data_IF_569977709947
#
_entry.id   IF_569977709947
#
_cell.length_a   1.000
_cell.length_b   1.000
_cell.length_c   1.000
_cell.angle_alpha   90.00
_cell.angle_beta   90.00
_cell.angle_gamma   90.00
#
_symmetry.space_group_name_H-M   'P 1'
#
loop_
_entity.id
_entity.type
_entity.pdbx_description
1 polymer ?
#
# COMPACT_ATOMS: atom_id res chain seq x y z
N UNK A 1 38.63 -14.88 -15.43
CA UNK A 1 37.41 -14.18 -16.43
C UNK A 1 36.41 -13.73 -15.06
N UNK A 2 35.92 -12.63 -14.89
CA UNK A 2 35.42 -12.20 -13.81
C UNK A 2 33.55 -12.46 -14.24
N UNK A 3 32.44 -13.21 -13.35
CA UNK A 3 31.03 -13.49 -13.82
C UNK A 3 30.82 -11.80 -13.52
N UNK A 4 29.89 -11.39 -14.89
CA UNK A 4 29.65 -10.41 -15.11
C UNK A 4 27.61 -10.51 -14.59
N UNK A 5 27.52 -11.17 -13.70
CA UNK A 5 25.93 -11.10 -13.59
C UNK A 5 25.75 -10.60 -11.96
N UNK A 6 24.92 -9.41 -12.12
CA UNK A 6 24.53 -9.10 -11.04
C UNK A 6 24.11 -9.74 -9.79
N UNK A 7 24.68 -9.97 -8.62
CA UNK A 7 23.84 -10.40 -7.83
C UNK A 7 22.74 -9.32 -7.41
N UNK A 8 21.49 -9.83 -6.46
CA UNK A 8 20.99 -8.53 -5.57
C UNK A 8 19.41 -9.18 -6.03
N UNK A 9 18.66 -9.82 -5.03
CA UNK A 9 17.30 -9.19 -4.85
C UNK A 9 17.50 -8.00 -4.12
N UNK A 10 18.05 -7.24 -3.48
CA UNK A 10 18.26 -5.88 -3.23
C UNK A 10 17.87 -5.26 -3.99
N UNK A 11 18.84 -4.81 -5.31
CA UNK A 11 18.84 -4.47 -6.14
C UNK A 11 17.60 -3.47 -6.90
N UNK A 12 16.52 -5.20 -6.95
CA UNK A 12 15.54 -4.95 -7.72
C UNK A 12 14.48 -3.87 -7.06
N UNK A 13 14.56 -4.42 -5.44
CA UNK A 13 13.94 -4.03 -4.61
C UNK A 13 13.69 -2.68 -4.22
N UNK A 14 14.98 -1.98 -4.22
CA UNK A 14 15.65 -0.80 -3.89
C UNK A 14 15.53 0.17 -5.24
N UNK A 15 15.40 -0.59 -6.56
CA UNK A 15 14.97 0.32 -7.89
C UNK A 15 13.47 0.88 -7.84
N UNK A 16 13.09 -0.66 -7.39
CA UNK A 16 11.15 -0.04 -7.36
C UNK A 16 10.89 0.30 -6.48
N UNK A 17 11.64 1.04 -5.54
CA UNK A 17 11.06 1.87 -4.24
C UNK A 17 11.19 3.35 -4.86
N UNK A 18 12.53 3.39 -5.57
CA UNK A 18 13.15 4.91 -6.28
C UNK A 18 12.08 5.29 -7.47
N UNK A 19 11.21 4.19 -8.19
CA UNK A 19 10.62 4.32 -9.36
C UNK A 19 9.37 4.80 -8.59
N UNK A 20 8.68 4.19 -7.76
CA UNK A 20 7.45 4.54 -6.78
C UNK A 20 7.66 5.89 -6.30
N UNK A 21 8.55 6.69 -6.17
CA UNK A 21 8.45 7.84 -5.43
C UNK A 21 8.54 9.05 -6.06
N UNK A 22 8.99 8.41 -7.33
CA UNK A 22 9.24 9.60 -8.41
C UNK A 22 8.07 9.74 -9.74
N UNK A 23 6.82 10.49 -9.43
CA UNK A 23 6.00 10.54 -11.30
C UNK A 23 6.86 11.83 -12.00
N UNK A 24 7.83 11.18 -12.95
CA UNK A 24 8.35 12.15 -14.06
C UNK A 24 8.60 10.84 -14.98
N UNK A 25 8.53 11.60 -16.51
CA UNK A 25 9.13 10.58 -17.90
C UNK A 25 10.26 9.86 -17.62
N UNK A 26 11.23 9.97 -16.16
CA UNK A 26 12.36 9.09 -15.93
C UNK A 26 11.64 8.00 -15.46
N UNK A 27 10.98 7.94 -14.58
CA UNK A 27 9.97 6.73 -14.24
C UNK A 27 9.55 5.84 -15.31
N UNK A 28 8.94 6.17 -16.10
CA UNK A 28 8.55 5.04 -17.45
C UNK A 28 9.56 4.64 -18.31
N UNK A 29 10.32 5.48 -18.86
CA UNK A 29 11.99 5.03 -18.83
C UNK A 29 12.46 3.42 -18.18
N UNK A 30 13.11 4.15 -16.75
CA UNK A 30 13.03 2.99 -15.85
C UNK A 30 12.05 1.88 -15.50
N UNK A 31 10.65 1.73 -15.60
CA UNK A 31 9.99 0.72 -15.82
C UNK A 31 10.03 -0.13 -17.15
N UNK A 32 10.30 0.17 -18.10
CA UNK A 32 10.31 -0.33 -19.50
C UNK A 32 11.87 -0.95 -19.33
N UNK A 33 13.01 -0.53 -19.03
CA UNK A 33 14.28 -1.18 -18.77
C UNK A 33 14.11 -2.25 -17.43
N UNK A 34 13.36 -2.01 -16.82
CA UNK A 34 12.86 -3.48 -15.76
C UNK A 34 12.25 -4.31 -16.26
N UNK A 35 11.11 -4.09 -17.41
CA UNK A 35 10.49 -5.24 -17.86
C UNK A 35 11.12 -5.96 -18.97
N UNK A 36 12.29 -5.45 -19.59
CA UNK A 36 13.28 -5.87 -20.45
C UNK A 36 14.67 -6.82 -19.62
N UNK A 37 14.74 -6.53 -18.40
CA UNK A 37 15.78 -7.25 -17.68
C UNK A 37 15.34 -8.29 -16.46
N UNK A 38 14.37 -8.12 -16.13
CA UNK A 38 13.64 -9.09 -15.12
C UNK A 38 13.04 -10.25 -15.63
N UNK A 39 13.16 -11.52 -15.06
CA UNK A 39 12.75 -12.72 -15.28
C UNK A 39 10.69 -12.52 -15.86
N UNK A 40 10.64 -13.31 -16.57
CA UNK A 40 9.06 -13.59 -17.23
C UNK A 40 8.62 -13.91 -16.00
N UNK A 41 9.31 -14.50 -14.99
CA UNK A 41 8.30 -15.33 -13.35
C UNK A 41 8.75 -14.55 -12.75
N UNK A 42 8.82 -13.19 -12.67
CA UNK A 42 9.13 -12.40 -11.58
C UNK A 42 7.45 -11.53 -11.44
N UNK A 43 6.81 -11.72 -10.99
CA UNK A 43 5.23 -11.87 -11.50
C UNK A 43 4.77 -10.39 -10.69
N UNK A 44 5.07 -10.42 -9.32
CA UNK A 44 5.12 -8.92 -8.46
C UNK A 44 5.87 -7.87 -9.18
N UNK A 45 7.07 -7.62 -9.05
CA UNK A 45 7.77 -6.78 -9.53
C UNK A 45 7.15 -6.45 -11.40
N UNK A 46 6.61 -7.46 -11.96
CA UNK A 46 6.21 -6.92 -13.58
C UNK A 46 4.69 -6.35 -13.27
N UNK A 47 3.87 -6.37 -12.56
CA UNK A 47 2.59 -6.51 -12.09
C UNK A 47 3.12 -4.83 -11.37
N UNK A 48 3.61 -4.45 -10.75
CA UNK A 48 4.30 -3.18 -10.36
C UNK A 48 4.71 -2.04 -11.04
N UNK A 49 5.61 -2.79 -12.35
CA UNK A 49 6.17 -1.93 -13.14
C UNK A 49 4.22 -1.51 -14.14
N UNK A 50 3.87 -2.51 -14.66
CA UNK A 50 2.33 -2.41 -15.47
C UNK A 50 1.08 -1.23 -14.68
N UNK A 51 1.70 -1.30 -12.93
CA UNK A 51 0.51 -0.69 -12.70
C UNK A 51 1.52 1.02 -12.85
N UNK A 52 2.09 1.47 -12.55
CA UNK A 52 3.03 2.57 -12.88
C UNK A 52 2.89 2.89 -14.20
N UNK A 53 3.64 2.08 -15.21
CA UNK A 53 3.47 2.49 -16.36
C UNK A 53 1.51 2.94 -16.74
N UNK A 54 0.77 2.28 -16.15
CA UNK A 54 -0.71 2.77 -16.53
C UNK A 54 -0.91 3.85 -15.39
N UNK A 55 -0.30 4.58 -14.59
CA UNK A 55 -0.63 5.51 -13.69
C UNK A 55 -0.19 7.07 -14.84
N UNK A 56 0.89 6.66 -15.77
CA UNK A 56 1.02 8.02 -16.71
C UNK A 56 -0.09 7.58 -17.92
N UNK A 57 -0.82 9.00 -17.75
CA UNK A 57 -1.47 8.83 -18.66
C UNK A 57 -1.00 9.17 -20.03
N UNK A 58 0.14 9.73 -20.61
CA UNK A 58 1.26 10.23 -21.54
C UNK A 58 1.51 8.72 -22.32
N UNK A 59 1.66 7.93 -21.75
CA UNK A 59 2.43 6.78 -22.21
C UNK A 59 1.41 5.17 -22.76
N UNK A 60 1.45 5.27 -24.09
CA UNK A 60 1.06 4.30 -24.71
C UNK A 60 1.91 2.73 -24.51
N UNK A 61 1.20 1.51 -24.39
CA UNK A 61 1.77 0.56 -24.38
C UNK A 61 1.55 -0.08 -25.64
N UNK A 62 2.70 -1.08 -26.11
CA UNK A 62 2.83 -2.07 -26.53
C UNK A 62 2.06 -3.47 -26.29
N UNK A 63 1.62 -4.22 -27.59
CA UNK A 63 0.82 -4.83 -27.40
C UNK A 63 1.48 -6.38 -27.12
N UNK A 64 2.77 -6.49 -26.88
CA UNK A 64 3.45 -7.46 -26.27
C UNK A 64 3.32 -6.91 -24.56
N UNK A 65 3.44 -5.94 -24.56
CA UNK A 65 3.41 -5.08 -22.77
C UNK A 65 2.04 -5.46 -22.04
N UNK A 66 1.06 -4.94 -23.18
CA UNK A 66 -0.49 -5.53 -22.80
C UNK A 66 -0.57 -7.12 -22.89
N UNK A 67 -0.49 -7.93 -23.52
CA UNK A 67 -0.61 -9.26 -23.61
C UNK A 67 0.02 -9.91 -22.21
N UNK A 68 1.67 -9.42 -22.18
CA UNK A 68 2.52 -9.58 -20.71
C UNK A 68 1.61 -9.31 -19.25
N UNK A 69 1.34 -8.02 -19.42
CA UNK A 69 0.50 -7.60 -18.63
C UNK A 69 -0.79 -8.03 -17.48
N UNK A 70 -1.47 -8.73 -19.30
CA UNK A 70 -3.19 -9.97 -18.55
C UNK A 70 -2.15 -11.06 -18.35
N UNK A 71 -1.48 -11.93 -18.82
CA UNK A 71 -0.79 -12.96 -18.23
C UNK A 71 -0.17 -12.93 -17.17
N UNK A 72 0.88 -12.15 -16.38
CA UNK A 72 1.40 -11.83 -15.26
C UNK A 72 0.32 -11.66 -14.18
N UNK A 73 -0.94 -11.20 -14.42
CA UNK A 73 -1.84 -10.41 -13.48
C UNK A 73 -3.33 -12.01 -12.96
N UNK A 74 -3.19 -12.76 -14.67
CA UNK A 74 -4.00 -13.87 -14.36
C UNK A 74 -3.40 -14.79 -13.80
N UNK A 75 -1.77 -14.46 -13.77
CA UNK A 75 -0.98 -15.92 -12.43
C UNK A 75 -1.27 -15.70 -11.71
N UNK A 76 -1.14 -14.26 -11.31
CA UNK A 76 -0.71 -13.88 -9.41
C UNK A 76 -2.07 -14.25 -9.08
N UNK A 77 -3.35 -14.00 -10.17
CA UNK A 77 -4.43 -14.08 -9.09
C UNK A 77 -5.06 -15.83 -8.79
N UNK A 78 -4.65 -16.62 -9.93
CA UNK A 78 -4.59 -17.99 -9.87
C UNK A 78 -3.71 -18.14 -8.95
N UNK A 79 -2.94 -17.95 -7.92
CA UNK A 79 -1.87 -18.38 -7.71
C UNK A 79 -1.89 -17.19 -6.64
N UNK A 80 -2.44 -16.41 -5.61
CA UNK A 80 -2.10 -15.79 -4.51
C UNK A 80 -1.60 -16.07 -3.21
N UNK A 81 -0.99 -17.53 -3.00
CA UNK A 81 0.22 -18.03 -2.50
C UNK A 81 1.04 -17.27 -2.21
N UNK A 82 1.95 -16.33 -1.14
CA UNK A 82 3.04 -16.20 -0.93
C UNK A 82 2.97 -14.59 -1.90
N UNK A 83 2.29 -14.34 -2.35
CA UNK A 83 2.07 -12.90 -3.05
C UNK A 83 1.72 -11.94 -1.78
N UNK A 84 2.61 -10.92 -2.03
CA UNK A 84 1.99 -9.62 -1.15
C UNK A 84 0.31 -8.92 -1.25
N UNK A 85 0.17 -8.58 -0.18
CA UNK A 85 -1.26 -7.62 -0.52
C UNK A 85 -1.39 -6.54 -1.74
N UNK A 86 0.14 -5.74 -1.36
CA UNK A 86 -0.23 -5.10 -2.33
C UNK A 86 -0.01 -5.02 -3.88
N UNK A 87 0.85 -5.85 -4.06
CA UNK A 87 0.79 -6.52 -5.25
C UNK A 87 -0.45 -7.88 -5.62
N UNK A 88 -0.91 -8.19 -4.72
CA UNK A 88 -2.24 -8.68 -5.17
C UNK A 88 -3.39 -7.27 -6.02
N UNK A 89 -3.38 -6.24 -4.88
CA UNK A 89 -4.38 -5.21 -5.47
C UNK A 89 -3.33 -4.36 -6.65
N UNK A 90 -2.18 -4.22 -6.74
CA UNK A 90 -1.71 -3.75 -8.08
C UNK A 90 -2.32 -4.90 -8.76
N UNK A 91 -2.06 -5.99 -8.60
CA UNK A 91 -2.72 -7.48 -9.66
C UNK A 91 -4.11 -6.74 -10.31
N UNK A 92 -5.16 -6.73 -9.45
CA UNK A 92 -6.33 -6.58 -9.45
C UNK A 92 -6.45 -5.27 -10.94
N UNK A 93 -5.62 -4.01 -10.49
CA UNK A 93 -6.11 -2.90 -10.94
C UNK A 93 -5.76 -3.02 -12.57
N UNK A 94 -4.23 -4.01 -12.76
CA UNK A 94 -3.59 -4.34 -13.98
C UNK A 94 -4.84 -5.05 -14.61
N UNK A 95 -4.96 -6.10 -13.97
CA UNK A 95 -5.64 -7.36 -14.60
C UNK A 95 -6.99 -6.49 -15.19
N UNK A 96 -7.71 -6.16 -14.17
CA UNK A 96 -8.74 -4.90 -14.82
C UNK A 96 -8.65 -4.00 -15.70
N UNK A 97 -8.05 -3.25 -15.80
CA UNK A 97 -7.62 -1.97 -17.08
C UNK A 97 -7.47 -2.72 -18.35
N UNK A 98 -7.12 -3.87 -18.10
CA UNK A 98 -6.80 -4.49 -19.31
C UNK A 98 -7.93 -5.97 -20.14
N UNK A 99 -8.59 -6.47 -18.82
CA UNK A 99 -10.15 -7.45 -19.41
C UNK A 99 -10.72 -6.62 -20.12
N UNK A 100 -10.95 -5.03 -19.54
CA UNK A 100 -11.80 -4.47 -20.01
C UNK A 100 -11.34 -3.00 -21.20
N UNK A 101 -10.63 -3.67 -21.97
CA UNK A 101 -9.66 -2.95 -22.48
C UNK A 101 -9.95 -3.63 -24.25
N UNK A 102 -10.73 -3.85 -24.11
CA UNK A 102 -11.38 -4.54 -26.13
C UNK A 102 -12.04 -3.56 -26.87
N UNK A 103 -10.76 -3.01 -27.32
CA UNK A 103 -11.46 -2.80 -28.68
C UNK A 103 -10.00 -1.99 -29.53
N UNK A 104 -9.51 -2.60 -30.73
CA UNK A 104 -8.85 -2.48 -31.51
C UNK A 104 -8.74 -1.20 -32.54
N UNK A 105 -9.08 0.33 -31.44
CA UNK A 105 -9.27 1.15 -32.08
C UNK A 105 -8.24 1.99 -32.25
N UNK A 106 -7.50 2.80 -33.54
CA UNK A 106 -6.57 3.24 -33.61
C UNK A 106 -6.66 5.08 -33.25
N UNK A 107 -7.87 5.57 -32.53
CA UNK A 107 -7.73 6.64 -32.35
C UNK A 107 -7.61 6.64 -30.90
N UNK A 108 -6.56 6.92 -30.52
CA UNK A 108 -5.71 7.92 -29.40
C UNK A 108 -6.52 8.40 -28.14
N UNK A 109 -6.88 7.58 -27.51
CA UNK A 109 -7.02 8.63 -25.69
C UNK A 109 -7.14 7.14 -24.78
N UNK A 110 -6.01 7.10 -24.12
CA UNK A 110 -5.41 6.54 -23.05
C UNK A 110 -6.31 6.99 -21.94
N UNK A 111 -6.38 5.99 -20.68
CA UNK A 111 -6.32 6.65 -18.99
C UNK A 111 -6.80 5.47 -18.14
N UNK A 112 -6.03 5.77 -17.21
CA UNK A 112 -6.54 5.60 -15.82
C UNK A 112 -8.25 5.49 -15.06
N UNK A 113 -9.33 6.35 -15.89
CA UNK A 113 -10.39 7.22 -16.43
C UNK A 113 -11.31 5.14 -16.51
N UNK A 114 -10.56 4.76 -17.48
CA UNK A 114 -11.25 3.13 -17.57
C UNK A 114 -12.03 2.64 -16.43
N UNK A 115 -11.07 2.49 -15.62
CA UNK A 115 -11.34 1.54 -14.31
C UNK A 115 -12.67 1.82 -13.48
N UNK A 116 -12.66 3.20 -13.35
CA UNK A 116 -13.66 3.87 -12.70
C UNK A 116 -14.79 4.23 -13.23
N UNK A 117 -15.04 4.29 -14.69
CA UNK A 117 -16.29 4.68 -15.45
C UNK A 117 -17.14 3.15 -15.26
N UNK A 118 -15.73 2.20 -15.95
CA UNK A 118 -16.64 0.68 -15.60
C UNK A 118 -16.59 0.26 -14.30
N UNK A 119 -16.31 0.24 -13.07
CA UNK A 119 -16.59 0.10 -12.47
C UNK A 119 -18.06 0.72 -11.54
N UNK A 120 -18.32 1.95 -12.02
CA UNK A 120 -19.72 2.70 -11.81
C UNK A 120 -20.88 1.99 -12.62
N UNK A 121 -20.02 1.46 -13.96
CA UNK A 121 -21.05 1.05 -14.78
C UNK A 121 -21.17 -0.93 -14.11
N UNK A 122 -20.98 -1.67 -13.74
CA UNK A 122 -20.27 -2.88 -13.23
C UNK A 122 -21.28 -3.04 -11.95
N UNK A 123 -21.12 -1.62 -11.07
CA UNK A 123 -21.74 -1.59 -10.24
C UNK A 123 -23.77 -1.35 -10.38
N UNK A 124 -23.60 -1.14 -11.28
CA UNK A 124 -25.49 -0.36 -11.45
C UNK A 124 -25.58 -1.82 -12.97
N UNK A 125 -24.99 -2.87 -13.42
CA UNK A 125 -25.16 -3.63 -14.29
C UNK A 125 -25.61 -5.03 -13.53
N UNK A 126 -27.12 -5.63 -13.96
CA UNK A 126 -27.62 -6.59 -13.39
C UNK A 126 -26.93 -7.79 -13.95
N UNK A 127 -26.08 -8.00 -14.49
CA UNK A 127 -25.50 -8.99 -14.95
C UNK A 127 -23.78 -9.32 -14.36
N UNK A 128 -23.96 -8.60 -13.08
CA UNK A 128 -22.34 -8.37 -12.46
C UNK A 128 -21.94 -9.51 -11.58
N UNK A 129 -21.08 -10.40 -11.58
CA UNK A 129 -20.74 -11.46 -10.79
C UNK A 129 -20.56 -11.11 -8.74
N UNK A 130 -20.61 -11.59 -8.17
CA UNK A 130 -20.74 -11.12 -6.97
C UNK A 130 -18.99 -10.89 -6.73
N UNK A 131 -18.11 -11.46 -7.53
CA UNK A 131 -16.86 -11.05 -7.55
C UNK A 131 -16.37 -9.82 -8.43
N UNK A 132 -17.01 -9.50 -9.68
CA UNK A 132 -16.93 -8.20 -10.56
C UNK A 132 -17.58 -6.99 -9.65
N UNK A 133 -18.53 -7.08 -8.81
CA UNK A 133 -19.06 -6.01 -7.85
C UNK A 133 -18.08 -5.53 -6.84
N UNK A 134 -17.53 -6.79 -5.96
CA UNK A 134 -16.99 -6.76 -5.06
C UNK A 134 -15.44 -6.19 -5.40
N UNK A 135 -14.87 -6.11 -6.82
CA UNK A 135 -14.05 -5.47 -7.49
C UNK A 135 -13.56 -3.71 -7.73
N UNK A 136 -15.14 -3.78 -8.61
CA UNK A 136 -15.86 -2.58 -8.75
C UNK A 136 -15.73 -1.93 -7.28
N UNK A 137 -16.40 -2.24 -6.52
CA UNK A 137 -16.33 -1.89 -5.24
C UNK A 137 -14.67 -1.05 -4.42
N UNK A 138 -13.73 -2.29 -4.94
CA UNK A 138 -12.32 -2.00 -4.28
C UNK A 138 -12.10 -0.44 -4.99
N UNK A 139 -11.89 -0.81 -6.49
CA UNK A 139 -11.44 0.44 -7.10
C UNK A 139 -11.91 1.61 -7.03
N UNK A 140 -13.55 1.56 -6.62
CA UNK A 140 -14.00 3.05 -6.17
C UNK A 140 -13.79 3.42 -4.87
N UNK A 141 -13.62 2.80 -3.94
CA UNK A 141 -13.18 3.19 -3.00
C UNK A 141 -11.67 3.39 -3.01
N UNK A 142 -10.81 3.26 -3.86
CA UNK A 142 -9.53 3.99 -3.61
C UNK A 142 -9.12 4.54 -4.71
N UNK A 143 -9.93 5.06 -5.67
CA UNK A 143 -9.59 5.55 -6.72
C UNK A 143 -10.49 6.91 -7.14
N UNK A 144 -12.19 6.66 -6.27
CA UNK A 144 -13.15 7.41 -6.47
C UNK A 144 -12.72 9.32 -6.36
N UNK A 145 -13.57 9.62 -7.13
CA UNK A 145 -13.27 11.57 -7.53
C UNK A 145 -13.24 12.08 -5.96
N UNK A 146 -14.56 11.81 -5.92
CA UNK A 146 -15.01 11.78 -4.53
C UNK A 146 -14.97 11.46 -2.98
N UNK A 147 -14.73 11.78 -1.86
CA UNK A 147 -14.94 11.50 -0.75
C UNK A 147 -16.72 10.68 -0.51
N UNK A 148 -17.36 11.33 -0.56
CA UNK A 148 -18.74 10.43 -0.75
C UNK A 148 -18.34 9.34 -1.81
N UNK A 149 -17.83 8.90 -2.75
CA UNK A 149 -17.58 7.91 -3.79
C UNK A 149 -17.29 6.49 -3.17
N UNK A 150 -16.16 6.74 -2.19
CA UNK A 150 -14.87 6.67 -1.69
C UNK A 150 -15.56 6.40 -0.13
N UNK A 151 -16.14 7.04 0.09
CA UNK A 151 -17.50 6.16 1.44
C UNK A 151 -18.60 5.41 1.48
N UNK A 152 -19.29 5.47 0.10
CA UNK A 152 -20.19 4.85 -0.25
C UNK A 152 -19.55 3.31 -0.61
N UNK A 153 -19.02 3.15 -1.46
CA UNK A 153 -17.95 2.00 -1.70
C UNK A 153 -17.62 1.16 -0.63
N UNK A 154 -16.88 1.76 0.45
CA UNK A 154 -16.24 1.29 1.62
C UNK A 154 -17.80 0.61 2.43
N UNK A 155 -19.03 1.65 2.65
CA UNK A 155 -19.99 1.59 3.64
C UNK A 155 -20.70 0.34 2.80
N UNK A 156 -20.81 -0.21 1.38
CA UNK A 156 -21.27 -1.61 1.30
C UNK A 156 -20.54 -2.69 1.71
N UNK A 157 -19.21 -2.61 1.78
CA UNK A 157 -18.46 -3.66 2.29
C UNK A 157 -18.86 -4.08 3.55
N UNK A 158 -19.08 -2.74 4.75
CA UNK A 158 -19.10 -2.82 5.63
C UNK A 158 -20.92 -3.98 6.13
N UNK A 159 -21.49 -3.33 4.96
CA UNK A 159 -23.19 -3.15 4.94
C UNK A 159 -23.15 -5.14 4.80
N UNK A 160 -22.29 -5.74 3.73
CA UNK A 160 -22.44 -6.91 3.78
C UNK A 160 -21.29 -7.94 4.48
N UNK A 161 -20.33 -7.55 5.26
CA UNK A 161 -19.53 -8.09 6.39
C UNK A 161 -18.41 -8.39 5.78
N UNK A 162 -18.33 -8.08 4.36
CA UNK A 162 -16.99 -9.06 3.77
C UNK A 162 -16.01 -8.25 4.59
N UNK A 163 -15.59 -8.99 5.55
CA UNK A 163 -13.79 -8.54 5.97
C UNK A 163 -12.91 -8.25 5.29
N UNK A 164 -12.60 -9.03 4.14
CA UNK A 164 -11.39 -9.21 3.34
C UNK A 164 -11.89 -7.49 2.58
N UNK A 165 -12.90 -7.20 1.61
CA UNK A 165 -13.54 -5.79 1.01
C UNK A 165 -13.22 -4.61 2.54
N UNK A 166 -13.71 -4.77 3.60
CA UNK A 166 -13.45 -3.91 4.30
C UNK A 166 -11.61 -3.46 4.31
N UNK A 167 -10.90 -4.51 5.11
CA UNK A 167 -9.65 -5.00 5.37
C UNK A 167 -9.54 -3.46 4.02
N UNK A 168 -9.17 -4.57 3.18
CA UNK A 168 -8.41 -3.82 1.58
C UNK A 168 -9.00 -2.89 1.28
N UNK A 169 -10.10 -2.50 1.32
CA UNK A 169 -10.99 -0.93 1.50
C UNK A 169 -10.06 -0.02 2.09
N UNK A 170 -9.72 -0.18 3.18
CA UNK A 170 -9.67 0.81 4.34
C UNK A 170 -7.90 1.05 3.88
N UNK A 171 -7.09 0.00 3.96
CA UNK A 171 -5.82 -0.14 3.44
C UNK A 171 -4.89 0.54 1.94
N UNK A 172 -5.88 0.25 1.41
CA UNK A 172 -5.61 0.69 -0.07
C UNK A 172 -6.22 2.52 -0.21
N UNK A 173 -6.77 2.98 0.90
CA UNK A 173 -7.17 4.47 0.90
C UNK A 173 -5.57 5.51 1.10
N UNK A 174 -5.72 6.53 0.28
CA UNK A 174 -4.84 7.74 0.97
C UNK A 174 -4.99 8.42 2.05
N UNK A 175 -3.80 8.39 2.66
CA UNK A 175 -3.72 9.13 3.99
C UNK A 175 -4.89 10.15 4.42
N UNK A 176 -4.98 11.25 3.07
CA UNK A 176 -5.90 12.19 2.78
C UNK A 176 -7.44 11.58 3.49
N UNK A 177 -7.55 10.67 2.77
CA UNK A 177 -8.83 10.24 3.11
C UNK A 177 -9.24 9.58 4.71
N UNK A 178 -8.39 9.41 5.47
CA UNK A 178 -8.26 8.95 6.36
C UNK A 178 -8.39 10.63 7.29
N UNK A 179 -7.72 11.33 7.37
CA UNK A 179 -7.39 12.31 7.66
C UNK A 179 -8.90 13.21 7.37
N UNK A 180 -9.20 13.35 6.61
CA UNK A 180 -10.56 14.13 6.19
C UNK A 180 -11.84 13.30 7.04
N UNK A 181 -11.81 12.09 7.10
CA UNK A 181 -13.05 11.30 7.37
C UNK A 181 -12.84 11.15 9.11
N UNK A 182 -11.69 11.66 9.34
CA UNK A 182 -11.19 11.47 11.29
C UNK A 182 -11.04 9.97 11.11
N UNK A 183 -10.89 9.64 10.65
CA UNK A 183 -10.64 7.90 10.78
C UNK A 183 -11.78 6.96 10.79
N UNK A 184 -13.48 7.41 10.79
CA UNK A 184 -14.51 6.84 10.82
C UNK A 184 -14.59 5.65 10.31
N UNK A 185 -13.79 5.51 8.68
CA UNK A 185 -13.84 4.25 8.38
C UNK A 185 -13.09 3.45 8.85
N UNK A 186 -11.85 3.30 9.36
CA UNK A 186 -10.79 2.54 9.82
C UNK A 186 -11.02 2.42 11.13
N UNK A 187 -11.84 2.90 12.20
CA UNK A 187 -12.17 2.66 13.35
C UNK A 187 -13.42 1.48 13.42
N UNK A 188 -14.56 1.75 12.06
CA UNK A 188 -15.61 0.40 11.81
C UNK A 188 -15.09 -0.84 10.98
N UNK A 189 -13.90 -0.70 10.27
CA UNK A 189 -12.99 -1.71 10.10
C UNK A 189 -12.66 -2.05 10.95
N UNK A 190 -11.63 -1.68 11.98
CA UNK A 190 -11.51 -2.55 13.09
C UNK A 190 -12.67 -2.82 13.97
N UNK A 191 -13.42 -2.57 13.87
CA UNK A 191 -14.79 -3.20 14.92
C UNK A 191 -15.35 -4.38 14.37
N UNK A 192 -15.32 -4.21 12.95
CA UNK A 192 -16.03 -5.18 11.76
C UNK A 192 -15.46 -6.45 11.79
N UNK A 193 -13.70 -6.13 11.44
CA UNK A 193 -12.99 -7.51 10.95
C UNK A 193 -12.43 -8.42 12.05
N UNK A 194 -13.26 -9.66 11.83
CA UNK A 194 -12.35 -10.45 13.22
C UNK A 194 -11.04 -11.17 13.03
N UNK A 195 -10.87 -11.43 11.72
CA UNK A 195 -9.59 -11.72 10.77
C UNK A 195 -8.32 -11.10 11.70
N UNK A 196 -7.71 -11.93 12.77
CA UNK A 196 -6.59 -11.29 13.18
C UNK A 196 -5.57 -10.51 12.49
N UNK A 197 -4.62 -11.23 11.14
CA UNK A 197 -3.87 -10.54 10.44
C UNK A 197 -4.74 -9.40 9.81
N UNK A 198 -5.75 -9.15 9.11
CA UNK A 198 -6.18 -7.86 9.17
C UNK A 198 -6.61 -6.90 9.93
N UNK A 199 -7.02 -7.04 11.50
CA UNK A 199 -6.73 -6.47 12.52
C UNK A 199 -5.62 -5.96 12.51
N UNK A 200 -4.13 -7.02 12.72
CA UNK A 200 -3.00 -6.51 12.96
C UNK A 200 -2.59 -4.99 11.78
N UNK A 201 -3.12 -5.44 10.37
CA UNK A 201 -2.72 -3.91 9.62
C UNK A 201 -3.80 -2.94 9.02
N UNK A 202 -4.66 -3.10 10.01
CA UNK A 202 -5.27 -2.10 9.98
C UNK A 202 -5.48 -1.24 11.24
N UNK A 203 -4.32 -1.92 12.35
CA UNK A 203 -3.83 -1.31 13.72
C UNK A 203 -2.24 -0.80 13.40
N UNK A 204 -1.62 -1.16 11.93
CA UNK A 204 -0.77 -0.32 11.56
C UNK A 204 -0.85 0.60 11.16
N UNK A 205 -1.68 0.26 9.81
CA UNK A 205 -2.08 1.24 8.81
C UNK A 205 -2.67 2.73 10.07
N UNK A 206 -3.63 2.55 11.16
CA UNK A 206 -3.74 4.07 11.71
C UNK A 206 -2.73 4.55 12.24
N UNK A 207 -1.75 3.54 12.97
CA UNK A 207 -0.28 4.54 13.75
C UNK A 207 -0.03 4.96 12.92
N UNK A 208 0.35 4.51 11.73
CA UNK A 208 0.95 5.26 10.32
C UNK A 208 0.16 7.12 10.75
N UNK A 209 -1.34 6.59 10.23
CA UNK A 209 -1.83 8.05 9.96
C UNK A 209 -1.83 9.18 11.20
N UNK A 210 -2.27 8.33 12.31
CA UNK A 210 -1.47 9.17 14.00
C UNK A 210 -0.09 10.13 13.63
N UNK A 211 0.51 9.37 13.36
CA UNK A 211 1.87 9.55 13.50
C UNK A 211 2.77 10.72 12.73
N UNK A 212 1.68 10.52 11.14
CA UNK A 212 1.45 12.11 10.14
C UNK A 212 0.95 13.45 10.70
N UNK A 213 -0.23 12.80 11.70
CA UNK A 213 -0.86 14.02 12.07
C UNK A 213 -0.30 14.46 13.55
N UNK A 214 0.36 13.70 14.25
CA UNK A 214 0.61 14.00 15.54
C UNK A 214 1.58 15.98 15.93
N UNK A 215 2.78 15.83 14.76
CA UNK A 215 3.47 16.62 14.81
C UNK A 215 2.68 18.58 14.46
N UNK A 216 1.57 17.96 13.62
CA UNK A 216 0.71 19.20 13.15
C UNK A 216 -0.28 19.78 14.60
N UNK A 217 -0.58 18.76 15.74
CA UNK A 217 -1.20 19.01 16.96
C UNK A 217 -0.10 19.71 18.14
N UNK A 218 1.00 19.17 17.95
CA UNK A 218 2.01 19.62 18.93
C UNK A 218 2.15 21.31 18.22
N UNK A 219 2.66 21.59 17.40
CA UNK A 219 2.99 22.80 16.39
C UNK A 219 1.90 23.79 16.67
N UNK A 220 0.75 23.17 16.38
CA UNK A 220 -0.09 24.16 16.97
C UNK A 220 -1.05 24.05 18.47
N UNK A 221 0.05 23.48 19.37
CA UNK A 221 -0.06 23.52 20.70
C UNK A 221 -1.60 23.37 21.12
N UNK A 222 -2.00 22.62 20.23
CA UNK A 222 -3.49 21.45 20.37
C UNK A 222 -3.52 19.92 21.09
N UNK A 223 -2.91 20.47 22.75
CA UNK A 223 -2.50 19.78 23.49
C UNK A 223 -3.65 18.31 23.66
N UNK A 224 -5.12 18.92 23.48
CA UNK A 224 -6.09 18.00 23.73
C UNK A 224 -5.53 17.06 22.74
N UNK A 225 -5.65 17.20 21.04
CA UNK A 225 -5.48 16.57 20.29
C UNK A 225 -4.73 15.41 20.30
N UNK A 226 -3.52 16.30 20.31
CA UNK A 226 -1.99 15.44 20.61
C UNK A 226 -2.21 14.43 21.73
N UNK A 227 -2.60 14.69 22.98
CA UNK A 227 -2.34 13.11 23.51
C UNK A 227 -3.76 12.45 23.81
N UNK A 228 -4.69 12.69 22.92
CA UNK A 228 -6.15 11.65 22.29
C UNK A 228 -5.10 11.40 20.95
N UNK A 229 -4.33 12.06 20.04
CA UNK A 229 -3.82 10.55 19.11
C UNK A 229 -2.70 9.95 19.76
N UNK A 230 -2.05 10.59 21.00
CA UNK A 230 -0.65 9.51 21.18
C UNK A 230 -1.56 8.62 21.90
N UNK A 231 -2.69 8.57 22.76
CA UNK A 231 -3.77 7.56 23.01
C UNK A 231 -4.17 6.52 21.89
N UNK A 232 -4.37 6.90 21.01
CA UNK A 232 -4.82 6.14 20.22
C UNK A 232 -3.57 4.80 19.18
N UNK A 233 -2.79 5.85 19.38
CA UNK A 233 -1.48 5.20 18.68
C UNK A 233 -1.08 3.92 19.79
N UNK A 234 -1.25 4.64 21.12
CA UNK A 234 -0.74 3.56 22.61
C UNK A 234 -1.57 2.18 22.59
N UNK A 235 -3.05 2.78 22.13
CA UNK A 235 -3.98 1.61 22.26
C UNK A 235 -3.83 0.59 21.15
N UNK A 236 -3.34 1.45 20.18
CA UNK A 236 -3.31 0.12 18.35
C UNK A 236 -2.05 -0.91 18.83
N UNK A 237 -1.29 -0.32 19.56
CA UNK A 237 0.18 -1.16 19.92
C UNK A 237 -0.45 -1.74 21.44
N UNK A 238 -0.63 -1.34 21.92
CA UNK A 238 -1.39 -2.65 23.43
C UNK A 238 -2.40 -3.60 22.48
N UNK A 239 -3.15 -3.28 21.93
CA UNK A 239 -4.51 -4.64 20.97
C UNK A 239 -3.56 -5.01 19.94
N UNK A 240 -2.51 -4.91 19.55
CA UNK A 240 -1.35 -6.05 18.52
C UNK A 240 -0.56 -6.54 19.32
N UNK A 241 0.10 -5.91 20.05
CA UNK A 241 0.39 -6.97 21.70
C UNK A 241 -0.14 -7.62 21.84
N UNK A 242 -1.78 -7.64 22.17
CA UNK A 242 -2.06 -8.93 22.52
C UNK A 242 -2.92 -9.67 21.43
N UNK A 243 -2.63 -9.09 20.49
CA UNK A 243 -2.94 -9.92 19.14
C UNK A 243 -2.25 -11.41 18.64
N UNK A 244 -2.68 -12.52 18.19
CA UNK A 244 -2.05 -13.82 17.83
C UNK A 244 -1.66 -13.33 16.66
N UNK A 245 -1.19 -12.14 15.85
CA UNK A 245 -0.91 -12.55 14.59
C UNK A 245 0.45 -12.77 14.08
N UNK A 246 0.84 -13.05 12.27
CA UNK A 246 2.35 -13.23 12.29
C UNK A 246 3.19 -12.15 12.92
N UNK A 247 4.55 -12.67 13.35
CA UNK A 247 5.80 -11.87 13.63
C UNK A 247 6.18 -10.60 12.90
N UNK A 248 5.63 -11.19 11.68
CA UNK A 248 5.89 -10.03 10.85
C UNK A 248 5.35 -8.29 10.86
N UNK A 249 4.01 -8.38 11.56
CA UNK A 249 3.59 -6.75 12.00
C UNK A 249 4.13 -6.35 13.30
N UNK A 250 4.95 -7.19 13.87
CA UNK A 250 5.61 -6.76 15.02
C UNK A 250 6.84 -6.13 14.87
N UNK A 251 7.35 -6.20 13.50
CA UNK A 251 8.17 -5.03 12.84
C UNK A 251 8.49 -3.71 12.71
N UNK A 252 6.52 -3.57 11.93
CA UNK A 252 6.31 -2.27 11.87
C UNK A 252 5.74 -1.54 13.04
N UNK A 253 5.55 -2.36 14.03
CA UNK A 253 4.70 -2.00 15.39
C UNK A 253 6.28 -1.12 16.25
N UNK A 254 7.14 -2.01 16.19
CA UNK A 254 8.35 -1.24 16.91
C UNK A 254 8.70 -0.26 16.30
N UNK A 255 9.22 0.15 14.60
CA UNK A 255 9.42 1.39 13.77
C UNK A 255 8.32 1.73 14.09
N UNK A 256 6.74 2.40 14.18
CA UNK A 256 6.00 3.21 14.52
C UNK A 256 6.19 3.68 16.03
N UNK A 257 6.51 2.86 16.94
CA UNK A 257 6.96 2.88 18.01
C UNK A 257 8.07 3.69 18.51
N UNK A 258 9.00 3.51 18.10
CA UNK A 258 10.49 4.16 17.28
C UNK A 258 9.78 5.81 16.77
N UNK A 259 9.37 5.94 16.33
CA UNK A 259 8.86 7.37 15.33
C UNK A 259 8.10 8.00 17.10
N UNK A 260 6.83 7.54 17.02
CA UNK A 260 6.30 8.24 18.58
C UNK A 260 7.65 8.63 19.07
N UNK A 261 8.36 7.62 20.14
CA UNK A 261 9.46 7.70 21.24
C UNK A 261 10.33 9.70 20.73
N UNK A 262 10.67 9.20 19.28
CA UNK A 262 11.64 10.37 18.67
C UNK A 262 10.65 11.85 18.67
N UNK A 263 9.52 11.80 18.43
CA UNK A 263 8.74 12.63 18.52
C UNK A 263 8.35 13.04 20.19
N UNK A 264 8.22 12.53 20.64
CA UNK A 264 8.07 12.86 21.97
C UNK A 264 9.10 13.00 22.70
N UNK A 265 10.54 13.20 22.38
CA UNK A 265 11.31 13.79 23.04
C UNK A 265 12.28 12.87 23.46
N UNK A 266 12.11 11.39 23.12
CA UNK A 266 12.95 10.05 23.81
C UNK A 266 13.83 9.27 23.16
N UNK A 267 15.08 10.35 22.50
CA UNK A 267 15.58 9.70 21.89
C UNK A 267 16.51 8.67 21.97
N UNK A 268 16.84 8.17 23.57
CA UNK A 268 17.48 6.49 23.56
C UNK A 268 16.45 5.85 23.48
N UNK A 269 15.10 6.12 23.95
CA UNK A 269 13.86 5.06 23.16
C UNK A 269 13.88 4.68 21.99
N UNK A 270 13.54 5.65 21.22
CA UNK A 270 13.47 5.69 20.06
C UNK A 270 14.08 4.97 18.96
N UNK A 271 15.90 5.17 19.60
CA UNK A 271 16.88 4.44 19.31
C UNK A 271 16.99 2.80 19.67
N UNK A 272 16.68 2.89 20.49
CA UNK A 272 16.63 1.52 20.93
C UNK A 272 15.51 0.56 19.96
N UNK A 273 14.41 1.28 19.92
CA UNK A 273 13.46 0.71 19.06
C UNK A 273 13.66 0.43 17.92
N UNK A 274 14.12 1.47 16.99
CA UNK A 274 14.14 1.39 15.88
C UNK A 274 15.34 0.52 15.57
N UNK A 275 16.30 0.45 16.36
CA UNK A 275 17.76 -1.02 16.27
C UNK A 275 16.70 -2.35 16.36
N UNK A 276 15.46 -2.44 17.75
CA UNK A 276 14.98 -3.35 17.35
C UNK A 276 14.20 -3.95 16.29
N UNK A 277 13.35 -3.10 15.13
CA UNK A 277 12.73 -3.00 14.64
C UNK A 277 14.07 -3.60 13.39
N UNK A 278 15.14 -2.95 12.94
CA UNK A 278 15.93 -3.73 12.26
C UNK A 278 16.16 -4.75 12.06
N UNK A 279 17.00 -5.34 13.15
CA UNK A 279 16.58 -6.50 14.01
C UNK A 279 15.95 -7.36 13.45
N UNK A 280 15.04 -7.44 14.06
CA UNK A 280 13.63 -8.03 13.51
C UNK A 280 13.55 -8.19 11.53
N UNK A 281 13.71 -7.12 11.30
CA UNK A 281 13.55 -6.88 9.56
C UNK A 281 13.88 -7.86 9.16
N UNK A 282 15.96 -7.36 9.49
CA UNK A 282 16.58 -8.52 8.43
C UNK A 282 16.32 -9.78 8.93
N UNK A 283 16.00 -10.11 10.12
CA UNK A 283 15.71 -11.54 10.73
C UNK A 283 14.26 -12.42 9.85
N UNK A 284 13.27 -11.54 9.58
CA UNK A 284 12.29 -12.12 8.77
C UNK A 284 12.19 -11.62 7.12
N UNK A 285 13.35 -11.11 6.82
CA UNK A 285 13.73 -11.17 5.29
C UNK A 285 12.99 -9.64 4.93
N UNK A 286 12.53 -8.70 5.25
CA UNK A 286 11.89 -7.78 5.41
C UNK A 286 12.92 -6.28 5.09
N UNK A 287 13.35 -6.45 3.75
CA UNK A 287 14.36 -5.31 3.09
C UNK A 287 13.58 -4.11 2.98
N UNK A 288 12.41 -3.89 2.75
CA UNK A 288 12.10 -2.13 2.57
C UNK A 288 11.90 -1.60 3.96
N UNK A 289 11.87 -2.34 5.09
CA UNK A 289 11.80 -1.81 6.50
C UNK A 289 12.66 -2.11 7.03
N UNK A 290 13.71 -2.76 6.86
CA UNK A 290 14.85 -2.73 7.40
C UNK A 290 15.51 -1.48 6.65
N UNK A 291 15.68 -0.95 5.91
CA UNK A 291 16.40 0.03 5.43
C UNK A 291 15.40 1.61 5.99
N UNK A 292 14.03 1.76 5.99
CA UNK A 292 13.78 2.53 6.38
C UNK A 292 13.52 2.75 7.90
N UNK A 293 14.28 1.31 8.73
CA UNK A 293 14.66 1.25 9.84
C UNK A 293 16.29 2.21 9.94
N UNK A 294 16.64 1.50 9.17
CA UNK A 294 18.49 2.34 9.38
C UNK A 294 18.21 3.33 8.81
N UNK A 295 17.48 3.99 8.14
CA UNK A 295 17.52 5.65 7.47
C UNK A 295 16.83 6.11 9.12
N UNK A 296 15.92 5.59 10.29
CA UNK A 296 15.40 6.59 11.02
C UNK A 296 16.86 6.27 11.95
N UNK A 297 17.49 5.21 12.28
CA UNK A 297 18.54 5.33 13.06
C UNK A 297 19.69 6.40 12.55
N UNK A 298 20.21 6.53 11.53
CA UNK A 298 20.66 7.35 10.91
C UNK A 298 20.75 8.85 11.32
N UNK A 299 19.19 9.36 11.36
CA UNK A 299 18.66 10.01 11.85
C UNK A 299 18.38 10.55 12.86
N UNK A 300 18.21 9.73 13.97
CA UNK A 300 18.50 9.66 15.42
C UNK A 300 19.96 10.19 15.64
N UNK A 301 21.10 9.67 15.16
CA UNK A 301 22.49 9.80 15.44
C UNK A 301 23.20 11.18 15.04
N UNK A 302 22.32 11.35 13.56
CA UNK A 302 22.99 12.67 13.39
C UNK A 302 22.11 14.15 14.57
N UNK A 303 21.08 13.82 14.99
CA UNK A 303 20.85 14.52 15.79
C UNK A 303 21.51 14.49 17.54
N UNK A 304 22.33 13.55 17.90
CA UNK A 304 23.12 13.91 18.55
C UNK A 304 23.90 15.04 18.76
N UNK A 305 24.38 15.19 17.75
CA UNK A 305 25.76 16.31 17.71
C UNK A 305 25.26 17.86 17.82
N UNK A 306 24.60 18.40 18.29
CA UNK A 306 24.07 20.02 19.25
C UNK A 306 23.97 19.62 20.42
#
# INVERSE_FOLDING_TARGET
MQSLLPQGSEDQNEMLSRIFQEKNEDTVRKCRDILGKVPLDAYEVRVWCYRLLMSHPEITMSEEEYADAVRVSKHILRNPKGVSLSSLLATHVVNQSFLYGEDPNPDKEHNEFFGLKRAREELQSSDSTDSDHRHALMVLAWYGETTEEKSAALQEFIDKGDEWGIAHGCLGMDTSFHIQTKCAYLEDAIRAVQNKEYLAQLFIRKMGIMLEILPVFIEQQDTENANRTIGQIQQCHANLQLQECSPWWRVFDQYHMAKLSDILGEPRLAKFLAVTASVLAKQLEIIYLQKQTQDLINELMEGEGE
#
